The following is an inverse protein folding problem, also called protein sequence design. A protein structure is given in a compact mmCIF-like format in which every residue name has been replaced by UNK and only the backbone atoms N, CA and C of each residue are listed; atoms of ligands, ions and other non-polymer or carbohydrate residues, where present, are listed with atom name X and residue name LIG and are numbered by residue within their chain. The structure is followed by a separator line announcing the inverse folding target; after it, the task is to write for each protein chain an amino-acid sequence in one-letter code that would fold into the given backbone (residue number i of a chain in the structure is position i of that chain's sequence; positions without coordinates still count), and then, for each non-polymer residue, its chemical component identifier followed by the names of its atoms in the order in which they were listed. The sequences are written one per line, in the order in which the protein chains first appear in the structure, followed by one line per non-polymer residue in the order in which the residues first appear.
data_IF_089575987367
#
_entry.id   IF_089575987367
#
_cell.length_a   1.000
_cell.length_b   1.000
_cell.length_c   1.000
_cell.angle_alpha   90.00
_cell.angle_beta   90.00
_cell.angle_gamma   90.00
#
_symmetry.space_group_name_H-M   'P 1'
#
loop_
_entity.id
_entity.type
_entity.pdbx_description
1 polymer ?
#
# COMPACT_ATOMS: atom_id res chain seq x y z
N UNK A 1 -25.55 -27.52 4.52
CA UNK A 1 -25.14 -26.97 3.90
C UNK A 1 -24.58 -26.85 4.63
N UNK A 2 -25.37 -26.05 5.04
CA UNK A 2 -24.88 -24.88 5.75
C UNK A 2 -23.43 -25.02 5.80
N UNK A 3 -22.63 -25.49 5.26
CA UNK A 3 -21.70 -25.49 4.98
C UNK A 3 -21.34 -23.85 4.36
N UNK A 4 -21.93 -23.48 3.43
CA UNK A 4 -22.26 -22.21 3.25
C UNK A 4 -22.26 -20.69 3.88
N UNK A 5 -23.25 -21.30 4.78
CA UNK A 5 -23.06 -20.15 6.05
C UNK A 5 -21.80 -20.43 6.68
N UNK A 6 -21.71 -21.27 7.36
CA UNK A 6 -20.45 -21.33 7.89
C UNK A 6 -19.48 -20.81 7.11
N UNK A 7 -19.59 -21.05 5.80
CA UNK A 7 -18.10 -20.35 4.95
C UNK A 7 -18.53 -18.63 5.47
N UNK A 8 -19.39 -18.06 5.15
CA UNK A 8 -19.38 -17.36 5.33
C UNK A 8 -19.31 -16.16 6.70
N UNK A 9 -19.63 -16.87 8.07
CA UNK A 9 -18.86 -16.66 9.00
C UNK A 9 -17.61 -16.70 9.35
N UNK A 10 -17.06 -17.36 8.65
CA UNK A 10 -15.75 -18.10 8.70
C UNK A 10 -15.36 -16.86 8.20
N UNK A 11 -15.68 -16.13 7.15
CA UNK A 11 -15.03 -14.89 6.37
C UNK A 11 -14.66 -13.54 6.79
N UNK A 12 -16.29 -13.64 8.11
CA UNK A 12 -16.00 -12.33 8.59
C UNK A 12 -14.58 -12.75 9.70
N UNK A 13 -14.92 -13.86 10.60
CA UNK A 13 -13.97 -14.39 11.64
C UNK A 13 -12.37 -14.02 10.77
N UNK A 14 -12.41 -14.44 9.91
CA UNK A 14 -10.81 -14.35 9.23
C UNK A 14 -10.71 -13.23 7.93
N UNK A 15 -11.25 -12.37 8.30
CA UNK A 15 -11.56 -11.18 7.11
C UNK A 15 -10.27 -10.85 7.14
N UNK A 16 -9.33 -10.41 8.24
CA UNK A 16 -7.34 -9.85 8.04
C UNK A 16 -7.03 -10.89 7.70
N UNK A 17 -7.11 -12.17 8.01
CA UNK A 17 -5.94 -13.42 7.18
C UNK A 17 -6.24 -13.26 5.78
N UNK A 18 -7.75 -13.16 5.16
CA UNK A 18 -8.18 -13.25 4.04
C UNK A 18 -8.25 -12.10 3.46
N UNK A 19 -8.05 -10.92 4.08
CA UNK A 19 -7.72 -9.29 3.54
C UNK A 19 -6.43 -9.31 2.81
N UNK A 20 -5.37 -10.35 3.89
CA UNK A 20 -3.57 -9.85 3.69
C UNK A 20 -3.34 -10.79 2.45
N UNK A 21 -4.48 -11.92 2.48
CA UNK A 21 -4.46 -13.08 1.06
C UNK A 21 -4.42 -12.02 -0.23
N UNK A 22 -5.88 -11.53 -0.32
CA UNK A 22 -6.40 -11.24 -1.43
C UNK A 22 -5.63 -9.86 -1.76
N UNK A 23 -5.01 -8.78 -0.69
CA UNK A 23 -3.75 -7.83 -0.99
C UNK A 23 -3.27 -8.22 -1.74
N UNK A 24 -2.11 -9.65 -0.95
CA UNK A 24 -1.41 -9.35 -1.80
C UNK A 24 -1.33 -10.14 -3.04
N UNK A 25 -2.15 -10.55 -3.88
CA UNK A 25 -2.76 -11.68 -4.44
C UNK A 25 -2.96 -10.29 -5.72
N UNK A 26 -3.23 -9.23 -5.11
CA UNK A 26 -4.17 -8.32 -6.09
C UNK A 26 -3.18 -7.32 -6.35
N UNK A 27 -2.18 -7.05 -5.23
CA UNK A 27 -1.41 -6.07 -4.88
C UNK A 27 -1.39 -4.35 -5.99
N UNK A 28 -1.55 -5.28 -7.14
CA UNK A 28 -1.07 -3.90 -8.49
C UNK A 28 -2.59 -3.44 -8.69
N UNK A 29 -3.62 -3.75 -8.59
CA UNK A 29 -4.91 -3.55 -8.58
C UNK A 29 -5.08 -2.62 -7.24
N UNK A 30 -5.31 -2.98 -6.55
CA UNK A 30 -5.57 -2.54 -5.23
C UNK A 30 -4.27 -1.32 -4.95
N UNK A 31 -3.55 -1.29 -5.43
CA UNK A 31 -2.30 -0.06 -5.61
C UNK A 31 -3.00 0.77 -6.63
N UNK A 32 -3.52 0.71 -7.62
CA UNK A 32 -3.70 1.27 -9.06
C UNK A 32 -4.79 2.15 -8.35
N UNK A 33 -6.04 1.70 -7.41
CA UNK A 33 -7.21 2.23 -6.93
C UNK A 33 -6.56 3.31 -5.87
N UNK A 34 -5.48 2.91 -5.08
CA UNK A 34 -5.11 3.56 -3.99
C UNK A 34 -4.67 4.81 -4.81
N UNK A 35 -4.08 4.81 -5.24
CA UNK A 35 -3.26 5.87 -6.09
C UNK A 35 -4.41 6.65 -7.07
N UNK A 36 -5.37 6.23 -7.39
CA UNK A 36 -6.67 6.94 -7.83
C UNK A 36 -7.23 7.99 -6.83
N UNK A 37 -7.43 7.03 -5.80
CA UNK A 37 -7.85 7.82 -4.98
C UNK A 37 -7.00 9.11 -4.40
N UNK A 38 -5.73 9.03 -3.78
CA UNK A 38 -4.67 9.87 -3.60
C UNK A 38 -4.70 10.94 -5.00
N UNK A 39 -5.09 10.65 -6.09
CA UNK A 39 -4.83 11.72 -7.75
C UNK A 39 -6.00 12.33 -7.13
N UNK A 40 -7.59 11.88 -6.68
CA UNK A 40 -8.08 12.83 -6.37
C UNK A 40 -8.32 13.46 -5.43
N UNK A 41 -7.58 13.33 -4.28
CA UNK A 41 -7.37 13.85 -2.43
C UNK A 41 -6.26 14.95 -2.87
N UNK A 42 -5.26 14.79 -3.74
CA UNK A 42 -4.15 15.79 -3.08
C UNK A 42 -3.96 16.78 -4.99
N UNK A 43 -3.53 17.56 -5.08
CA UNK A 43 -2.75 18.65 -5.79
C UNK A 43 -1.87 17.37 -6.78
N UNK A 44 -2.75 17.86 -7.88
CA UNK A 44 -1.29 17.26 -9.16
C UNK A 44 -0.04 17.41 -8.71
N UNK A 45 0.44 18.81 -8.63
CA UNK A 45 1.78 18.32 -8.34
C UNK A 45 2.26 17.62 -7.22
N UNK A 46 1.92 17.23 -6.36
CA UNK A 46 2.12 16.62 -5.31
C UNK A 46 1.93 15.28 -5.72
N UNK A 47 0.57 14.81 -6.27
CA UNK A 47 0.59 13.35 -6.98
C UNK A 47 2.20 13.15 -7.87
N UNK A 48 2.25 13.25 -8.65
CA UNK A 48 3.15 13.89 -9.63
C UNK A 48 4.07 13.53 -9.25
N UNK A 49 4.90 14.09 -8.45
CA UNK A 49 6.08 14.24 -7.61
C UNK A 49 6.42 13.34 -6.77
N UNK A 50 5.44 12.72 -5.80
CA UNK A 50 5.58 12.11 -4.57
C UNK A 50 5.22 10.82 -4.53
N UNK A 51 3.76 10.95 -5.30
CA UNK A 51 2.92 9.63 -5.06
C UNK A 51 3.41 8.77 -6.22
N UNK A 52 3.01 9.18 -7.25
CA UNK A 52 2.89 8.42 -8.46
C UNK A 52 3.60 7.40 -8.85
N UNK A 53 5.03 7.74 -8.70
CA UNK A 53 5.97 6.74 -8.65
C UNK A 53 6.58 6.09 -7.11
N UNK A 54 5.34 5.86 -6.40
CA UNK A 54 6.23 4.75 -5.36
C UNK A 54 5.70 3.24 -5.86
N UNK A 55 6.47 2.12 -5.54
CA UNK A 55 5.62 1.03 -5.45
C UNK A 55 6.03 0.27 -4.47
N UNK A 56 5.14 -0.86 -4.61
CA UNK A 56 4.69 -1.70 -3.50
C UNK A 56 5.41 -2.69 -3.70
N UNK A 57 6.41 -2.84 -2.54
CA UNK A 57 7.21 -3.80 -2.52
C UNK A 57 6.71 -5.21 -1.76
N UNK A 58 6.05 -5.37 -0.99
CA UNK A 58 5.23 -6.56 0.57
C UNK A 58 4.57 -6.00 0.75
N UNK A 59 3.76 -6.89 1.20
CA UNK A 59 2.09 -6.97 1.67
C UNK A 59 2.68 -8.45 2.88
N UNK A 60 2.78 -7.73 4.12
CA UNK A 60 3.23 -8.27 5.18
C UNK A 60 2.27 -8.46 6.35
N UNK A 61 2.65 -9.47 7.20
CA UNK A 61 1.35 -9.59 8.44
C UNK A 61 0.64 -8.00 8.71
N UNK A 62 -0.82 -7.99 8.88
CA UNK A 62 -1.60 -7.36 9.84
C UNK A 62 -1.91 -6.02 8.91
N UNK A 63 -1.65 -6.84 7.25
CA UNK A 63 -1.62 -5.58 6.35
C UNK A 63 -0.76 -4.62 6.23
N UNK A 64 0.96 -4.83 6.84
CA UNK A 64 1.66 -4.12 6.38
C UNK A 64 2.31 -4.22 5.27
N UNK A 65 1.98 -3.05 4.45
CA UNK A 65 2.37 -2.57 3.23
C UNK A 65 3.70 -1.82 3.24
N UNK A 66 4.48 -2.40 2.66
CA UNK A 66 6.07 -1.40 2.18
C UNK A 66 5.85 -0.46 0.81
N UNK A 67 6.35 0.44 0.80
CA UNK A 67 6.63 0.97 -0.34
C UNK A 67 7.83 1.66 -0.79
N UNK A 68 8.64 1.44 -2.07
CA UNK A 68 9.13 1.96 -2.07
C UNK A 68 9.54 2.94 -2.86
N UNK A 69 10.33 3.78 -2.29
CA UNK A 69 10.41 4.94 -2.44
C UNK A 69 11.91 6.07 -3.19
N UNK A 70 12.12 6.60 -4.41
CA UNK A 70 13.00 6.50 -5.35
C UNK A 70 14.47 7.39 -4.39
N UNK A 71 14.40 7.95 -3.40
CA UNK A 71 15.36 8.41 -3.05
C UNK A 71 15.12 8.77 -1.28
N UNK A 72 15.73 9.10 -0.51
CA UNK A 72 16.29 9.40 0.99
C UNK A 72 15.22 10.39 1.03
N UNK A 73 15.72 12.00 0.17
CA UNK A 73 14.99 12.97 0.06
C UNK A 73 13.42 12.79 -0.22
N UNK A 74 12.92 12.15 -0.91
CA UNK A 74 11.44 11.88 -0.96
C UNK A 74 10.97 11.29 0.30
N UNK A 75 11.73 10.14 0.22
CA UNK A 75 11.22 9.59 1.83
C UNK A 75 11.03 10.15 3.09
N UNK A 76 11.86 10.73 3.28
CA UNK A 76 11.39 11.70 5.12
C UNK A 76 10.03 12.21 4.44
N UNK A 77 10.04 13.01 3.25
CA UNK A 77 8.78 14.03 3.28
C UNK A 77 7.52 13.12 2.83
N UNK A 78 7.52 11.95 2.18
CA UNK A 78 6.34 11.35 2.16
C UNK A 78 6.00 10.38 2.93
N UNK A 79 7.03 10.11 4.31
CA UNK A 79 6.55 9.35 5.27
C UNK A 79 5.95 10.45 6.32
N UNK A 80 6.67 11.81 6.27
CA UNK A 80 6.27 12.86 7.50
C UNK A 80 4.99 13.61 6.91
N UNK A 81 5.23 13.85 5.33
CA UNK A 81 3.66 14.76 4.93
C UNK A 81 2.51 13.92 4.33
N UNK A 82 2.99 12.70 3.73
CA UNK A 82 2.11 12.33 3.31
C UNK A 82 1.97 10.77 3.37
N UNK A 83 2.60 10.28 4.38
CA UNK A 83 2.25 8.80 4.53
C UNK A 83 0.79 8.85 5.13
N UNK A 84 -0.09 9.44 5.68
CA UNK A 84 -1.45 9.62 5.99
C UNK A 84 -2.26 9.36 5.10
N UNK A 85 -2.16 10.17 3.95
CA UNK A 85 -2.71 10.17 3.04
C UNK A 85 -2.78 8.51 2.05
N UNK A 86 -1.80 8.44 2.23
CA UNK A 86 -1.79 7.21 1.12
C UNK A 86 -2.18 5.84 2.16
N UNK A 87 -1.94 6.37 3.26
CA UNK A 87 -2.38 5.34 4.19
C UNK A 87 -4.07 5.23 4.16
N UNK A 88 -4.26 6.61 4.65
CA UNK A 88 -5.75 6.56 4.19
C UNK A 88 -6.20 5.94 2.46
N UNK A 89 -6.03 6.14 1.62
CA UNK A 89 -6.31 5.56 0.10
C UNK A 89 -6.62 4.27 0.30
N UNK A 90 -5.43 3.45 0.85
CA UNK A 90 -5.52 2.06 1.00
C UNK A 90 -6.34 1.33 1.80
N UNK A 91 -6.81 2.25 2.54
CA UNK A 91 -8.11 2.12 3.88
C UNK A 91 -9.42 2.43 3.38
N UNK A 92 -9.10 3.01 2.19
CA UNK A 92 -10.17 3.61 1.47
C UNK A 92 -10.99 2.26 0.24
N UNK A 93 -9.84 1.94 -0.20
CA UNK A 93 -9.94 0.86 -1.33
C UNK A 93 -10.27 -0.28 -0.20
N UNK A 94 -9.38 -0.90 0.79
CA UNK A 94 -9.84 -1.91 1.78
C UNK A 94 -10.82 -1.89 2.31
N UNK A 95 -11.20 -0.95 2.99
CA UNK A 95 -12.09 -0.75 3.92
C UNK A 95 -11.83 -1.64 5.30
N UNK A 96 -10.36 -1.30 5.33
CA UNK A 96 -9.95 -1.77 7.13
C UNK A 96 -8.76 -1.16 6.99
N UNK A 97 -8.25 -1.02 8.46
CA UNK A 97 -6.95 -0.34 8.22
C UNK A 97 -5.93 -0.93 7.83
N UNK A 98 -4.88 -0.10 7.87
CA UNK A 98 -3.28 -0.63 7.26
C UNK A 98 -2.30 -0.32 7.87
N UNK A 99 -1.12 -0.78 7.85
CA UNK A 99 0.26 -0.10 8.28
C UNK A 99 1.10 -0.10 6.78
N UNK A 100 1.69 0.96 7.21
CA UNK A 100 1.99 1.30 6.01
C UNK A 100 3.85 1.65 6.46
N UNK A 101 4.74 1.41 5.37
CA UNK A 101 6.56 1.58 5.84
C UNK A 101 6.90 1.83 4.12
N UNK A 102 7.58 2.79 4.59
CA UNK A 102 8.59 3.43 3.51
C UNK A 102 9.94 3.06 3.30
N UNK A 103 10.68 2.86 2.03
CA UNK A 103 12.00 2.05 2.13
C UNK A 103 12.46 2.63 1.18
N UNK A 104 13.63 3.13 0.95
CA UNK A 104 14.31 3.11 -0.60
C UNK A 104 14.78 2.05 -1.07
N UNK A 105 14.92 2.23 -2.50
CA UNK A 105 15.26 1.12 -3.16
C UNK A 105 16.77 0.78 -2.88
N UNK A 106 17.16 -0.08 -2.90
CA UNK A 106 18.59 -1.37 -2.68
C UNK A 106 19.25 0.02 -3.46
N UNK A 107 20.23 0.63 -2.96
CA UNK A 107 21.00 1.28 -4.31
C UNK A 107 22.46 0.68 -4.09
N UNK A 108 22.87 -0.51 -3.76
CA UNK A 108 24.05 -1.27 -3.55
C UNK A 108 24.56 -1.13 -4.97
N UNK A 109 23.91 -1.72 -5.32
CA UNK A 109 24.18 -2.32 -6.96
C UNK A 109 24.17 -1.13 -7.39
N UNK A 110 23.95 -0.66 -8.05
CA UNK A 110 23.93 0.17 -9.00
C UNK A 110 24.90 1.17 -8.62
N UNK A 111 24.93 1.39 -8.03
CA UNK A 111 25.11 2.67 -7.80
C UNK A 111 26.75 2.46 -7.98
N UNK A 112 26.68 1.72 -7.69
CA UNK A 112 28.15 1.66 -8.07
C UNK A 112 28.68 1.66 -8.85
N UNK A 113 28.16 0.75 -9.56
CA UNK A 113 28.67 0.83 -10.36
C UNK A 113 28.94 1.59 -10.65
N UNK A 114 28.84 2.69 -10.92
CA UNK A 114 28.92 3.09 -11.54
C UNK A 114 29.85 3.77 -11.32
#
# INVERSE_FOLDING_TARGET
MDYNEKQNVENTLTAGAKTEEYVAKNIDAVWAQAKQYCQEHMSTAVYEYYIRDLKVVSVARYLTITLEVRNEFILAIVSERYGKEVEKAFEEVLGTAVHLQFVTAPKTEKDEDK
#
